data_IF_468257991422
#
_entry.id   IF_468257991422
#
_cell.length_a   1.000
_cell.length_b   1.000
_cell.length_c   1.000
_cell.angle_alpha   90.00
_cell.angle_beta   90.00
_cell.angle_gamma   90.00
#
_symmetry.space_group_name_H-M   'P 1'
#
loop_
_entity.id
_entity.type
_entity.pdbx_description
1 polymer ?
#
# COMPACT_ATOMS: atom_id res chain seq x y z
N UNK A 1 8.19 9.83 6.63
CA UNK A 1 7.20 10.14 5.91
C UNK A 1 6.69 8.31 5.74
N UNK A 2 5.75 7.96 5.84
CA UNK A 2 4.86 6.50 5.84
C UNK A 2 4.09 6.75 4.56
N UNK A 3 4.41 5.80 4.00
CA UNK A 3 3.58 5.69 2.36
C UNK A 3 3.14 3.94 2.42
N UNK A 4 2.08 3.78 2.06
CA UNK A 4 1.83 2.10 1.83
C UNK A 4 2.78 1.84 0.46
N UNK A 5 3.37 2.47 -0.29
CA UNK A 5 4.47 2.26 -1.38
C UNK A 5 5.51 2.73 -1.44
N UNK A 6 6.77 1.70 -1.87
CA UNK A 6 8.28 2.80 -1.93
C UNK A 6 8.10 3.68 -2.99
N UNK A 7 7.92 5.20 -2.84
CA UNK A 7 8.61 5.64 -4.11
C UNK A 7 9.93 5.75 -4.39
N UNK A 8 10.42 6.52 -5.90
CA UNK A 8 12.19 6.64 -5.97
C UNK A 8 12.45 7.54 -4.81
N UNK A 9 13.58 7.46 -5.01
CA UNK A 9 14.03 8.34 -4.06
C UNK A 9 14.44 9.86 -4.56
N UNK A 10 13.79 10.55 -3.80
CA UNK A 10 13.61 12.18 -3.98
C UNK A 10 12.44 12.05 -4.89
N UNK A 11 11.60 11.63 -4.94
CA UNK A 11 10.39 11.53 -5.37
C UNK A 11 8.78 10.86 -4.21
N UNK A 12 9.21 11.74 -2.98
CA UNK A 12 8.45 10.57 -2.20
C UNK A 12 7.13 11.48 -1.99
N UNK A 13 5.90 10.73 -2.04
CA UNK A 13 4.72 11.27 -2.04
C UNK A 13 3.49 10.88 -1.04
N UNK A 14 2.65 11.43 -0.05
CA UNK A 14 1.95 10.93 0.41
C UNK A 14 0.44 9.85 -0.25
N UNK A 15 0.57 8.67 -0.67
CA UNK A 15 -0.46 8.14 -1.44
C UNK A 15 -1.81 8.14 -0.63
N UNK A 16 -3.07 8.03 -1.34
CA UNK A 16 -4.69 8.32 -1.06
C UNK A 16 -4.77 7.80 0.18
N UNK A 17 -4.01 6.45 0.24
CA UNK A 17 -4.16 5.42 1.52
C UNK A 17 -3.73 6.00 2.41
N UNK A 18 -2.63 6.73 2.58
CA UNK A 18 -2.34 7.41 3.56
C UNK A 18 -2.52 8.59 3.95
N UNK A 19 -3.35 9.53 3.02
CA UNK A 19 -4.32 10.60 3.11
C UNK A 19 -5.41 10.06 4.00
N UNK A 20 -6.29 9.04 3.77
CA UNK A 20 -7.23 8.65 4.57
C UNK A 20 -7.22 8.21 5.46
N UNK A 21 -6.17 7.41 6.00
CA UNK A 21 -5.83 6.45 7.04
C UNK A 21 -5.42 7.75 7.78
N UNK A 22 -4.51 8.26 7.77
CA UNK A 22 -3.99 9.95 9.09
C UNK A 22 -3.25 10.88 8.27
N UNK A 23 -4.42 11.80 7.39
CA UNK A 23 -4.11 13.02 7.06
C UNK A 23 -4.82 13.82 7.74
N UNK A 24 -5.70 13.88 8.24
CA UNK A 24 -5.95 14.41 9.55
C UNK A 24 -4.87 14.28 10.47
N UNK A 25 -4.51 13.81 11.10
CA UNK A 25 -2.96 14.03 12.17
C UNK A 25 -2.11 15.07 12.08
N UNK A 26 -1.89 15.23 10.59
CA UNK A 26 -1.10 16.15 10.34
C UNK A 26 -1.33 17.63 9.54
N UNK A 27 -0.71 18.40 10.19
CA UNK A 27 -0.73 19.89 10.42
C UNK A 27 -1.42 20.88 9.00
N UNK A 28 -0.08 20.09 7.94
CA UNK A 28 -0.07 20.72 7.01
C UNK A 28 -0.95 20.01 6.15
N UNK A 29 -1.74 19.11 6.21
CA UNK A 29 -3.02 18.58 5.76
C UNK A 29 -4.24 19.46 5.93
N UNK A 30 -4.31 19.19 7.26
CA UNK A 30 -5.38 20.29 8.25
C UNK A 30 -5.28 21.43 7.38
N UNK A 31 -4.47 22.47 7.09
CA UNK A 31 -4.19 23.86 6.81
C UNK A 31 -4.70 23.76 5.06
N UNK A 32 -4.18 22.95 4.73
CA UNK A 32 -4.29 22.67 3.17
C UNK A 32 -6.21 22.28 3.26
N UNK A 33 -7.03 21.69 3.84
CA UNK A 33 -8.33 21.02 4.01
C UNK A 33 -8.87 22.79 4.73
N UNK A 34 -8.94 23.21 5.57
CA UNK A 34 -9.06 25.08 5.67
C UNK A 34 -9.01 25.87 5.26
N UNK A 35 -7.46 26.09 3.90
CA UNK A 35 -7.22 26.88 2.94
C UNK A 35 -8.12 26.66 1.82
N UNK A 36 -8.95 25.62 1.28
CA UNK A 36 -9.53 24.65 0.19
C UNK A 36 -8.80 24.50 -0.91
N UNK A 37 -7.81 24.95 -0.45
CA UNK A 37 -6.43 23.73 -1.21
C UNK A 37 -6.46 22.05 -1.19
N UNK A 38 -7.13 21.40 -0.61
CA UNK A 38 -7.81 20.49 -0.23
C UNK A 38 -8.84 19.94 -0.19
N UNK A 39 -10.24 19.00 -1.13
CA UNK A 39 -11.11 18.90 -0.33
C UNK A 39 -11.35 17.66 0.98
N UNK A 40 -11.98 18.07 1.70
CA UNK A 40 -12.25 16.75 3.25
C UNK A 40 -12.44 15.45 2.54
N UNK A 41 -13.31 15.23 1.58
CA UNK A 41 -13.83 14.32 1.20
C UNK A 41 -12.62 13.57 0.26
N UNK A 42 -11.31 13.83 0.02
CA UNK A 42 -10.02 12.86 -0.15
C UNK A 42 -9.90 12.48 0.85
N UNK A 43 -9.97 12.83 2.10
CA UNK A 43 -9.83 12.34 3.65
C UNK A 43 -10.16 11.11 3.98
N UNK A 44 -11.45 10.37 3.20
CA UNK A 44 -11.65 9.75 3.59
C UNK A 44 -11.78 8.50 2.18
N UNK A 45 -11.97 7.00 2.84
CA UNK A 45 -11.70 6.48 1.76
C UNK A 45 -12.58 6.14 0.39
N UNK A 46 -11.81 5.75 -0.20
CA UNK A 46 -12.66 5.48 -1.71
C UNK A 46 -14.06 4.29 -1.48
N UNK A 47 -15.32 4.65 -2.63
CA UNK A 47 -16.33 3.63 -2.29
C UNK A 47 -15.82 2.15 -1.99
N UNK A 48 -15.47 2.21 -3.47
CA UNK A 48 -14.77 0.58 -3.44
C UNK A 48 -13.55 -0.13 -3.02
N UNK A 49 -12.51 1.00 -2.43
CA UNK A 49 -11.56 0.15 -1.66
C UNK A 49 -11.60 -0.27 -0.88
N UNK A 50 -10.30 -1.55 -0.81
CA UNK A 50 -10.52 -2.38 0.34
C UNK A 50 -10.12 -1.86 1.61
N UNK A 51 -10.06 -2.51 2.89
CA UNK A 51 -10.24 -2.75 4.08
C UNK A 51 -8.74 -1.73 3.95
N UNK A 52 -8.27 -0.62 4.50
CA UNK A 52 -6.79 -0.11 4.61
C UNK A 52 -6.52 -0.95 6.38
N UNK A 53 -5.32 -1.00 5.91
CA UNK A 53 -4.24 -1.57 7.18
C UNK A 53 -4.58 -0.62 8.35
N UNK A 54 -4.60 -1.09 9.47
CA UNK A 54 -4.34 -0.11 10.77
C UNK A 54 -3.07 -0.12 11.08
N UNK A 55 -1.61 -0.46 10.73
CA UNK A 55 -1.24 -0.62 11.35
C UNK A 55 0.23 -0.53 10.24
N UNK A 56 1.14 -0.24 10.24
CA UNK A 56 2.84 -0.18 9.44
C UNK A 56 2.65 -1.94 9.76
N UNK A 57 2.75 -2.56 10.94
CA UNK A 57 2.90 -4.03 10.69
C UNK A 57 2.05 -4.84 10.24
N UNK A 58 0.94 -4.31 10.09
CA UNK A 58 -0.16 -5.26 9.54
C UNK A 58 0.42 -5.17 7.56
N UNK A 59 0.86 -3.97 7.04
CA UNK A 59 1.44 -3.84 5.92
C UNK A 59 2.50 -5.06 5.66
N UNK A 60 3.69 -4.72 7.10
CA UNK A 60 4.47 -5.85 6.33
C UNK A 60 4.09 -7.23 6.79
N UNK A 61 3.53 -7.76 7.66
CA UNK A 61 3.00 -9.37 7.57
C UNK A 61 2.19 -9.65 6.27
N UNK A 62 1.41 -8.56 5.45
CA UNK A 62 0.64 -9.27 4.34
C UNK A 62 2.25 -9.80 3.25
N UNK A 63 2.95 -8.57 3.31
CA UNK A 63 4.14 -8.26 2.12
C UNK A 63 5.07 -9.87 2.29
N UNK A 64 5.21 -10.16 3.69
CA UNK A 64 5.84 -11.61 4.09
C UNK A 64 5.24 -12.59 3.51
N UNK A 65 3.97 -12.83 4.09
CA UNK A 65 3.23 -13.99 3.57
C UNK A 65 2.78 -13.91 2.05
N UNK A 66 2.64 -13.21 1.03
CA UNK A 66 2.61 -12.61 -0.53
C UNK A 66 3.92 -12.75 -0.80
N UNK A 67 5.52 -12.86 -0.44
CA UNK A 67 6.76 -13.24 -0.67
C UNK A 67 6.85 -14.73 -0.47
N UNK A 68 6.13 -15.29 0.62
CA UNK A 68 6.44 -17.38 0.86
C UNK A 68 5.60 -17.62 -0.07
N UNK A 69 4.60 -16.73 -0.93
CA UNK A 69 3.60 -17.71 -1.95
C UNK A 69 4.71 -18.53 -3.17
N UNK A 70 5.15 -17.60 -3.49
CA UNK A 70 5.96 -18.32 -4.82
C UNK A 70 7.37 -19.15 -4.25
N UNK A 71 6.32 -20.43 -4.30
CA UNK A 71 7.91 -21.49 -3.55
C UNK A 71 7.23 -23.52 -4.21
N UNK A 72 6.64 -23.11 -5.32
CA UNK A 72 5.53 -24.10 -5.43
C UNK A 72 5.02 -24.55 -6.44
N UNK A 73 6.54 -24.38 -7.72
CA UNK A 73 6.48 -25.46 -8.83
C UNK A 73 7.03 -26.63 -9.17
N UNK A 74 6.78 -27.37 -8.20
CA UNK A 74 7.07 -28.80 -9.29
C UNK A 74 7.11 -29.11 -9.88
N UNK A 75 8.47 -29.53 -10.46
CA UNK A 75 8.84 -29.87 -11.86
C UNK A 75 8.12 -31.39 -11.80
N UNK A 76 7.45 -31.04 -13.15
CA UNK A 76 7.49 -32.41 -13.62
C UNK A 76 8.32 -32.99 -14.29
N UNK A 77 9.14 -34.18 -13.99
CA UNK A 77 10.41 -34.79 -14.46
C UNK A 77 9.54 -35.92 -15.44
N UNK A 78 9.33 -35.45 -16.25
CA UNK A 78 8.87 -36.22 -17.49
C UNK A 78 10.28 -36.78 -18.54
N UNK A 79 10.86 -37.58 -17.74
CA UNK A 79 11.83 -38.73 -18.25
C UNK A 79 11.29 -38.98 -19.53
N UNK A 80 12.23 -38.28 -20.62
CA UNK A 80 12.02 -38.73 -21.84
C UNK A 80 12.68 -40.13 -22.11
N UNK A 81 12.04 -41.14 -22.33
CA UNK A 81 12.98 -42.18 -22.62
C UNK A 81 13.81 -42.12 -23.98
N UNK A 82 14.54 -41.82 -24.89
CA UNK A 82 15.57 -41.87 -25.80
C UNK A 82 15.31 -43.75 -26.35
N UNK A 83 14.76 -44.36 -27.72
CA UNK A 83 14.79 -45.22 -28.31
C UNK A 83 15.19 -45.13 -29.72
#
# INVERSE_FOLDING_TARGET
MFACHQSRQGEEFACAGWLAKVGHCHPAVRLAVTSGRLDPAALEPGVDWPALHESYQEVLDKLRETSNSEGGVTGDERVVKIG
#
